data_IF_255460457480
#
_entry.id   IF_255460457480
#
_cell.length_a   1.000
_cell.length_b   1.000
_cell.length_c   1.000
_cell.angle_alpha   90.00
_cell.angle_beta   90.00
_cell.angle_gamma   90.00
#
_symmetry.space_group_name_H-M   'P 1'
#
loop_
_entity.id
_entity.type
_entity.pdbx_description
1 polymer ?
#
# COMPACT_ATOMS: atom_id res chain seq x y z
N UNK A 1 0.97 2.51 -13.12
CA UNK A 1 -0.04 2.72 -14.11
C UNK A 1 -0.99 1.20 -14.42
N UNK A 2 -2.03 1.64 -14.55
CA UNK A 2 -2.98 0.64 -15.27
C UNK A 2 -4.20 1.35 -16.00
N UNK A 3 -4.82 0.76 -17.17
CA UNK A 3 -5.58 1.23 -18.09
C UNK A 3 -5.73 2.65 -18.52
N UNK A 4 -4.29 3.51 -18.64
CA UNK A 4 -4.04 4.41 -19.06
C UNK A 4 -4.29 5.66 -18.05
N UNK A 5 -4.19 4.99 -16.74
CA UNK A 5 -3.95 6.33 -15.48
C UNK A 5 -3.13 5.68 -14.62
N UNK A 6 -2.37 7.05 -14.71
CA UNK A 6 -1.46 7.13 -13.44
C UNK A 6 -1.92 7.18 -12.17
N UNK A 7 -1.17 7.06 -11.28
CA UNK A 7 -1.60 6.80 -10.01
C UNK A 7 -0.03 7.27 -9.31
N UNK A 8 -0.36 8.47 -8.21
CA UNK A 8 1.07 8.70 -7.31
C UNK A 8 0.62 9.36 -6.06
N UNK A 9 1.21 8.85 -4.79
CA UNK A 9 1.08 9.73 -3.49
C UNK A 9 2.04 11.38 -3.84
N UNK A 10 1.39 12.33 -3.26
CA UNK A 10 1.83 13.74 -3.05
C UNK A 10 2.53 14.11 -1.43
N UNK A 11 3.62 14.68 -1.35
CA UNK A 11 3.29 15.80 -0.04
C UNK A 11 2.30 16.61 0.29
N UNK A 12 1.87 17.09 -0.51
CA UNK A 12 0.53 17.66 -0.43
C UNK A 12 -0.81 16.69 0.51
N UNK A 13 -0.24 15.74 0.91
CA UNK A 13 -1.19 15.02 1.24
C UNK A 13 -2.57 13.71 0.38
N UNK A 14 -1.98 14.42 -0.56
CA UNK A 14 -3.32 13.41 -1.51
C UNK A 14 -2.51 12.45 -2.58
N UNK A 15 -3.20 11.87 -3.00
CA UNK A 15 -3.60 10.76 -3.81
C UNK A 15 -4.11 11.26 -5.48
N UNK A 16 -3.25 11.12 -6.41
CA UNK A 16 -3.68 11.73 -8.00
C UNK A 16 -4.02 10.34 -8.76
N UNK A 17 -4.84 10.29 -9.27
CA UNK A 17 -5.22 9.57 -10.73
C UNK A 17 -5.08 10.41 -11.88
N UNK A 18 -4.39 10.46 -12.91
CA UNK A 18 -4.02 11.36 -14.58
C UNK A 18 -4.82 10.43 -15.22
N UNK A 19 -4.80 11.19 -16.17
CA UNK A 19 -4.93 10.32 -17.64
C UNK A 19 -3.37 10.38 -18.01
N UNK A 20 -2.62 9.14 -18.37
CA UNK A 20 -1.60 8.73 -18.85
C UNK A 20 -1.09 9.97 -20.04
N UNK A 21 -2.07 10.08 -21.15
CA UNK A 21 -1.93 10.76 -22.47
C UNK A 21 -2.21 12.27 -22.16
N UNK A 22 -2.90 12.53 -21.44
CA UNK A 22 -2.87 14.07 -21.05
C UNK A 22 -2.73 14.69 -20.09
N UNK A 23 -2.19 13.90 -19.05
CA UNK A 23 -1.69 14.68 -17.83
C UNK A 23 -3.26 15.37 -16.89
N UNK A 24 -4.26 14.96 -17.41
CA UNK A 24 -5.52 15.47 -16.83
C UNK A 24 -5.82 14.88 -15.47
N UNK A 25 -6.32 15.41 -14.55
CA UNK A 25 -6.92 15.07 -13.52
C UNK A 25 -7.87 14.36 -13.45
N UNK A 26 -7.87 13.28 -13.21
CA UNK A 26 -9.45 12.22 -13.17
C UNK A 26 -9.82 12.27 -11.74
N UNK A 27 -9.06 12.14 -10.76
CA UNK A 27 -9.37 12.65 -9.40
C UNK A 27 -8.24 12.56 -8.30
N UNK A 28 -8.40 13.10 -6.93
CA UNK A 28 -7.56 13.04 -6.13
C UNK A 28 -8.98 13.03 -5.00
N UNK A 29 -7.70 12.29 -4.13
CA UNK A 29 -8.24 11.65 -2.60
C UNK A 29 -7.10 11.84 -1.58
N UNK A 30 -7.96 13.13 -0.50
CA UNK A 30 -7.00 13.32 0.88
C UNK A 30 -6.86 12.48 1.63
N UNK A 31 -5.57 12.35 2.08
CA UNK A 31 -5.20 11.47 3.69
C UNK A 31 -5.55 12.19 4.39
N UNK A 32 -4.84 11.91 5.75
CA UNK A 32 -4.17 12.98 6.58
C UNK A 32 -3.11 13.55 6.84
N UNK A 33 -2.06 13.25 5.87
CA UNK A 33 -0.74 13.40 5.90
C UNK A 33 -0.29 12.99 5.05
N UNK A 34 1.07 13.32 4.81
CA UNK A 34 1.88 12.89 3.31
C UNK A 34 2.25 11.73 2.88
N UNK A 35 2.31 11.39 1.54
CA UNK A 35 2.04 9.78 0.64
C UNK A 35 3.20 9.96 0.07
N UNK A 36 4.47 9.12 0.58
CA UNK A 36 5.43 8.70 -0.01
C UNK A 36 5.26 7.66 -0.48
N UNK A 37 4.48 6.48 -0.15
CA UNK A 37 3.63 5.04 -0.50
C UNK A 37 3.86 5.44 -1.93
N UNK A 38 4.46 4.43 -2.76
CA UNK A 38 4.39 3.83 -4.39
C UNK A 38 2.92 3.14 -4.26
N UNK A 39 1.90 3.61 -4.93
CA UNK A 39 -0.05 3.60 -5.11
C UNK A 39 0.90 1.09 -6.32
N UNK A 40 -0.12 0.44 -5.35
CA UNK A 40 -0.37 -0.71 -5.82
C UNK A 40 -1.34 -0.78 -6.77
N UNK A 41 -1.89 -1.58 -7.62
CA UNK A 41 -2.89 -1.38 -8.42
C UNK A 41 -3.57 -2.84 -8.75
N UNK A 42 -4.87 -3.09 -8.36
CA UNK A 42 -5.56 -4.73 -8.94
C UNK A 42 -6.73 -4.72 -8.12
N UNK A 43 -7.25 -5.07 -9.33
CA UNK A 43 -9.08 -5.69 -8.93
C UNK A 43 -9.78 -4.46 -8.83
N UNK A 44 -9.37 -2.84 -9.34
CA UNK A 44 -10.46 -2.21 -9.78
C UNK A 44 -9.92 -1.19 -8.32
N UNK A 45 -9.10 -1.63 -7.81
CA UNK A 45 -8.25 -0.83 -6.21
C UNK A 45 -7.10 -0.46 -6.55
N UNK A 46 -6.84 1.30 -6.23
CA UNK A 46 -5.41 1.55 -5.68
C UNK A 46 -5.20 1.91 -4.21
N UNK A 47 -4.22 0.99 -3.71
CA UNK A 47 -3.85 0.66 -2.71
C UNK A 47 -2.37 1.19 -2.23
N UNK A 48 -2.51 1.76 -1.02
CA UNK A 48 -1.45 3.14 -0.94
C UNK A 48 -1.22 3.38 0.91
N UNK A 49 0.18 3.53 1.46
CA UNK A 49 0.48 3.86 2.57
C UNK A 49 0.20 5.40 2.74
N UNK A 50 0.33 6.14 4.03
CA UNK A 50 0.24 7.26 4.38
C UNK A 50 1.10 7.89 5.72
N UNK A 51 1.78 8.92 5.67
CA UNK A 51 2.65 8.90 6.99
C UNK A 51 1.54 9.25 8.18
N UNK A 52 0.31 9.25 7.80
CA UNK A 52 -0.89 9.30 9.07
C UNK A 52 -1.05 8.07 9.39
N UNK A 53 -0.51 7.01 9.21
CA UNK A 53 -0.36 5.91 9.71
C UNK A 53 -2.01 5.18 8.81
N UNK A 54 -2.24 5.20 8.28
CA UNK A 54 -3.27 4.60 7.74
C UNK A 54 -2.97 4.05 5.88
N UNK A 55 -3.13 2.72 6.06
CA UNK A 55 -3.25 2.09 4.83
C UNK A 55 -4.64 2.19 3.93
N UNK A 56 -5.23 3.04 2.79
CA UNK A 56 -6.09 3.02 2.00
C UNK A 56 -6.23 2.08 1.10
N UNK A 57 -7.65 1.87 0.67
CA UNK A 57 -7.57 1.12 -0.64
C UNK A 57 -8.54 2.00 -1.39
N UNK A 58 -8.88 2.63 -2.56
CA UNK A 58 -9.42 3.63 -3.21
C UNK A 58 -9.96 2.80 -4.38
N UNK A 59 -11.19 3.02 -4.81
CA UNK A 59 -11.67 3.14 -6.14
C UNK A 59 -11.24 3.45 -7.30
N UNK A 60 -10.30 2.73 -8.26
CA UNK A 60 -9.14 3.03 -9.33
C UNK A 60 -10.16 4.11 -10.33
N UNK A 61 -11.55 3.71 -10.28
CA UNK A 61 -12.20 4.49 -10.89
C UNK A 61 -12.79 5.86 -10.46
N UNK A 62 -12.76 6.04 -9.33
CA UNK A 62 -13.80 6.93 -8.95
C UNK A 62 -12.92 8.02 -8.04
N UNK A 63 -11.93 7.23 -7.19
CA UNK A 63 -10.89 7.70 -5.72
C UNK A 63 -11.63 7.69 -4.92
N UNK A 64 -13.08 6.85 -4.45
CA UNK A 64 -13.98 6.81 -3.13
C UNK A 64 -13.22 5.61 -2.41
N UNK A 65 -12.71 6.25 -1.07
CA UNK A 65 -12.64 5.08 -0.39
C UNK A 65 -13.22 4.06 -0.03
N UNK A 66 -12.67 2.61 -0.23
CA UNK A 66 -13.51 1.72 -0.05
C UNK A 66 -13.34 1.16 1.77
N UNK A 67 -11.92 1.14 1.81
CA UNK A 67 -11.61 0.56 3.59
C UNK A 67 -10.38 1.39 3.66
N UNK A 68 -10.28 1.57 4.88
CA UNK A 68 -8.60 2.02 5.51
C UNK A 68 -8.64 1.22 6.59
N UNK A 69 -7.38 0.95 6.48
CA UNK A 69 -6.31 0.08 7.80
C UNK A 69 -5.97 0.90 8.88
N UNK A 70 -5.66 1.40 10.34
CA UNK A 70 -4.58 2.20 10.93
C UNK A 70 -3.63 1.18 11.49
N UNK A 71 -2.66 1.36 11.53
CA UNK A 71 -1.14 0.49 11.38
C UNK A 71 -1.03 1.20 12.84
N UNK A 72 -1.12 2.24 13.39
CA UNK A 72 -0.90 3.03 14.43
C UNK A 72 0.72 3.77 14.38
N UNK A 73 1.10 3.50 12.82
CA UNK A 73 2.78 4.52 13.17
C UNK A 73 2.37 5.09 11.38
N UNK A 74 3.68 5.74 10.91
CA UNK A 74 4.03 5.95 9.24
C UNK A 74 3.89 5.27 8.62
N UNK A 75 3.27 4.74 7.39
CA UNK A 75 3.24 3.92 6.00
C UNK A 75 4.15 4.39 5.29
N UNK A 76 5.12 4.48 4.83
CA UNK A 76 6.69 4.77 3.86
C UNK A 76 6.50 3.19 2.80
N UNK A 77 6.60 2.17 3.37
CA UNK A 77 6.74 0.92 2.46
C UNK A 77 5.31 1.15 1.67
N UNK A 78 5.75 0.72 -0.12
CA UNK A 78 4.80 0.47 -1.37
C UNK A 78 4.41 -1.00 -0.57
N UNK A 79 2.89 -1.42 -1.08
CA UNK A 79 2.20 -2.27 -0.32
C UNK A 79 2.32 -3.50 -2.45
N UNK A 80 2.30 -4.75 -1.56
CA UNK A 80 1.97 -5.38 -2.26
C UNK A 80 1.01 -6.18 -2.51
N UNK A 81 0.62 -6.64 -3.52
CA UNK A 81 -0.80 -7.40 -3.92
C UNK A 81 -0.96 -8.35 -4.54
N UNK A 82 -1.50 -9.82 -3.54
CA UNK A 82 -1.17 -11.19 -4.45
C UNK A 82 -2.41 -12.15 -3.98
N UNK A 83 -2.82 -12.79 -4.85
CA UNK A 83 -3.62 -13.89 -4.00
C UNK A 83 -4.86 -13.18 -3.06
N UNK A 84 -5.64 -11.90 -3.72
CA UNK A 84 -6.90 -11.21 -2.85
C UNK A 84 -6.08 -10.91 -1.36
N UNK A 85 -4.72 -10.45 -0.95
CA UNK A 85 -3.82 -9.94 -0.05
C UNK A 85 -3.52 -8.95 -0.01
N UNK A 86 -3.29 -7.78 -0.06
CA UNK A 86 -2.45 -6.46 0.58
C UNK A 86 -1.15 -6.96 1.86
N UNK A 87 -0.18 -7.05 0.77
CA UNK A 87 1.20 -6.75 1.89
C UNK A 87 1.83 -5.01 2.50
N UNK A 88 1.37 -4.92 3.96
CA UNK A 88 2.25 -3.53 3.75
C UNK A 88 2.69 -3.69 5.01
N UNK A 89 3.68 -2.73 5.46
CA UNK A 89 4.46 -2.67 6.48
C UNK A 89 4.70 -0.78 7.35
N UNK A 90 4.48 -0.81 8.51
CA UNK A 90 4.99 0.34 9.07
C UNK A 90 5.99 0.37 9.77
N UNK A 91 6.51 2.16 10.09
CA UNK A 91 7.90 2.55 10.45
C UNK A 91 8.10 1.73 11.64
N UNK A 92 6.88 1.67 12.53
CA UNK A 92 6.71 0.83 13.54
C UNK A 92 7.49 -0.79 13.58
N UNK A 93 7.60 -1.24 12.27
CA UNK A 93 8.75 -2.42 12.11
C UNK A 93 7.09 -3.87 12.19
N UNK A 94 6.44 -3.27 11.55
CA UNK A 94 5.17 -4.55 11.23
C UNK A 94 4.48 -4.60 10.28
N UNK A 95 4.88 -6.14 9.59
CA UNK A 95 4.29 -6.19 8.30
C UNK A 95 2.85 -6.82 8.71
N UNK A 96 1.84 -6.24 7.94
CA UNK A 96 0.79 -6.48 7.78
C UNK A 96 0.22 -7.34 6.32
N UNK A 97 -0.45 -8.51 6.32
CA UNK A 97 -1.34 -8.95 5.86
C UNK A 97 -2.75 -8.57 5.67
N UNK A 98 -3.75 -7.81 5.10
CA UNK A 98 -4.77 -7.47 4.50
C UNK A 98 -5.44 -8.19 3.46
N UNK A 99 -6.76 -8.28 4.23
CA UNK A 99 -7.42 -8.56 3.12
C UNK A 99 -7.94 -7.88 2.04
N UNK A 100 -7.76 -8.06 0.58
CA UNK A 100 -7.88 -7.19 -0.68
C UNK A 100 -9.44 -6.27 -0.57
N UNK A 101 -10.32 -7.41 -0.52
CA UNK A 101 -11.96 -6.86 -0.18
C UNK A 101 -12.16 -5.96 0.90
N UNK A 102 -11.80 -6.24 2.06
CA UNK A 102 -12.16 -5.69 3.49
C UNK A 102 -11.11 -4.63 4.29
N UNK A 103 -10.45 -5.06 3.54
CA UNK A 103 -9.04 -4.21 4.63
C UNK A 103 -8.56 -5.22 6.52
N UNK A 104 -9.46 -6.25 6.56
CA UNK A 104 -9.43 -6.67 7.69
C UNK A 104 -8.06 -7.24 7.59
N UNK A 105 -7.52 -7.28 8.82
CA UNK A 105 -6.02 -8.07 9.01
C UNK A 105 -6.15 -9.66 9.24
N UNK A 106 -5.44 -10.45 8.34
CA UNK A 106 -5.15 -11.61 8.69
C UNK A 106 -4.44 -11.96 9.04
N UNK A 107 -2.90 -11.41 9.41
CA UNK A 107 -1.98 -11.55 9.85
C UNK A 107 -1.26 -10.35 10.10
N UNK A 108 -0.02 -9.92 11.63
CA UNK A 108 0.66 -9.20 11.68
C UNK A 108 1.94 -10.03 12.11
N UNK A 109 3.39 -9.47 11.82
CA UNK A 109 3.88 -10.35 12.36
C UNK A 109 5.31 -8.51 12.73
N UNK A 110 5.56 -8.78 13.80
CA UNK A 110 6.79 -7.72 14.09
C UNK A 110 8.11 -8.12 14.01
N UNK A 111 8.73 -7.22 13.19
CA UNK A 111 10.25 -7.45 13.13
C UNK A 111 11.37 -6.71 14.35
N UNK A 112 12.38 -6.89 13.93
CA UNK A 112 13.04 -6.29 15.53
C UNK A 112 13.59 -4.44 15.00
N UNK A 113 13.14 -3.94 13.64
CA UNK A 113 12.88 -2.69 13.36
C UNK A 113 12.31 -2.12 12.52
N UNK A 114 13.01 -0.96 11.99
CA UNK A 114 11.95 -0.40 10.87
C UNK A 114 12.28 -1.11 10.20
N UNK A 115 10.68 -0.88 9.13
CA UNK A 115 10.45 -1.02 7.98
C UNK A 115 9.63 0.37 7.07
N UNK A 116 11.25 0.74 6.14
CA UNK A 116 10.96 1.47 4.95
C UNK A 116 10.96 0.81 3.40
N UNK A 117 11.10 -0.32 3.50
CA UNK A 117 11.42 -1.15 1.81
C UNK A 117 9.74 -1.45 1.98
N UNK A 118 9.84 -1.59 1.02
CA UNK A 118 8.68 -2.19 -0.42
C UNK A 118 8.77 -3.68 -0.03
N UNK A 119 7.84 -3.93 -0.20
CA UNK A 119 7.36 -5.76 -0.41
C UNK A 119 7.13 -6.03 -1.59
N UNK A 120 7.75 -7.34 -1.28
CA UNK A 120 8.00 -7.81 -3.42
C UNK A 120 7.61 -9.05 -3.27
N UNK A 121 6.79 -9.63 -4.56
CA UNK A 121 6.03 -10.67 -4.15
C UNK A 121 6.52 -11.50 -5.45
N UNK A 122 7.32 -12.53 -5.70
CA UNK A 122 7.31 -14.04 -6.36
C UNK A 122 7.21 -15.27 -5.90
N UNK A 123 6.57 -16.34 -7.32
CA UNK A 123 6.90 -17.74 -7.13
C UNK A 123 6.01 -18.01 -5.59
N UNK A 124 5.24 -17.54 -5.11
CA UNK A 124 4.40 -17.34 -4.00
C UNK A 124 5.03 -16.99 -2.35
N UNK A 125 6.10 -15.84 -2.63
CA UNK A 125 6.50 -15.77 -1.18
C UNK A 125 6.84 -13.90 -1.67
N UNK A 126 6.22 -13.55 -0.54
CA UNK A 126 6.37 -12.39 0.00
C UNK A 126 8.12 -11.51 0.85
N UNK A 127 8.67 -10.92 -0.25
CA UNK A 127 9.35 -10.59 0.66
C UNK A 127 9.99 -9.07 0.87
N UNK A 128 10.52 -8.98 1.98
CA UNK A 128 10.50 -7.52 2.73
C UNK A 128 11.90 -7.12 3.22
N UNK A 129 12.48 -6.31 3.16
CA UNK A 129 13.67 -5.93 4.49
C UNK A 129 13.26 -4.90 5.31
N UNK A 130 13.67 -5.16 7.05
CA UNK A 130 13.88 -4.60 8.08
C UNK A 130 15.33 -4.17 8.49
N UNK A 131 15.07 -2.89 8.95
CA UNK A 131 16.25 -2.48 9.24
C UNK A 131 16.90 -2.73 11.01
N UNK A 132 16.18 -4.24 11.04
CA UNK A 132 17.34 -5.31 12.23
C UNK A 132 18.10 -6.41 11.15
N UNK A 133 18.48 -5.78 10.22
CA UNK A 133 19.37 -6.43 9.31
C UNK A 133 19.26 -8.08 8.80
N UNK A 134 17.87 -8.45 8.44
CA UNK A 134 17.29 -9.29 8.35
C UNK A 134 16.11 -8.89 7.34
N UNK A 135 16.18 -10.14 6.08
CA UNK A 135 15.06 -10.11 5.29
C UNK A 135 14.16 -11.18 5.27
N UNK A 136 12.92 -10.39 5.72
CA UNK A 136 11.56 -11.93 5.92
C UNK A 136 10.70 -12.33 4.48
N UNK A 137 11.01 -13.50 4.70
CA UNK A 137 9.90 -14.41 3.25
C UNK A 137 8.79 -14.85 4.26
N UNK A 138 7.81 -14.88 3.66
CA UNK A 138 6.44 -15.15 3.53
C UNK A 138 6.27 -15.83 2.46
N UNK A 139 5.26 -17.27 3.01
CA UNK A 139 4.41 -18.11 1.87
C UNK A 139 3.07 -17.52 1.59
N UNK A 140 2.79 -17.31 0.11
CA UNK A 140 1.58 -16.91 0.08
C UNK A 140 0.77 -17.83 0.55
N UNK A 141 -0.58 -17.63 0.94
CA UNK A 141 -1.69 -18.63 0.71
C UNK A 141 -2.27 -19.11 0.06
N UNK A 142 -2.35 -20.73 -0.38
CA UNK A 142 -2.96 -21.02 -1.22
C UNK A 142 -4.23 -20.66 -1.96
#
# INVERSE_FOLDING_TARGET
>A
MASGVVYFGSDDDNVYALNASTGAVRWTFKTGSVVNSSPAVANGAVYIGSEDGSVYALSAATGAKVWSFPTGSTVYSSPAVANGVVYIASEAGTMYALDEGTGASLWSLPTGNVIDSSSAVSNGVVDVGSGDDHIYAFGLPN
#
